data_IF_306969534348
#
_entry.id   IF_306969534348
#
_cell.length_a   1.000
_cell.length_b   1.000
_cell.length_c   1.000
_cell.angle_alpha   90.00
_cell.angle_beta   90.00
_cell.angle_gamma   90.00
#
_symmetry.space_group_name_H-M   'P 1'
#
loop_
_entity.id
_entity.type
_entity.pdbx_description
1 polymer ?
#
# COMPACT_ATOMS: atom_id res chain seq x y z
N UNK A 1 -27.82 -7.23 2.47
CA UNK A 1 -26.30 -7.45 3.70
C UNK A 1 -26.53 -7.49 4.58
N UNK A 2 -26.28 -8.12 5.56
CA UNK A 2 -25.94 -8.75 6.96
C UNK A 2 -25.17 -7.28 7.70
N UNK A 3 -25.25 -7.02 8.65
CA UNK A 3 -24.26 -6.01 9.37
C UNK A 3 -23.18 -6.57 9.36
N UNK A 4 -22.68 -7.86 9.98
CA UNK A 4 -21.37 -8.44 9.17
C UNK A 4 -20.90 -8.44 8.24
N UNK A 5 -21.54 -8.85 7.27
CA UNK A 5 -20.63 -8.47 5.54
C UNK A 5 -20.36 -6.88 5.37
N UNK A 6 -21.34 -5.90 5.75
CA UNK A 6 -20.69 -3.99 5.71
C UNK A 6 -19.68 -4.18 6.62
N UNK A 7 -19.50 -4.61 7.83
CA UNK A 7 -18.02 -4.16 8.58
C UNK A 7 -17.02 -5.11 8.20
N UNK A 8 -17.10 -6.46 7.23
CA UNK A 8 -16.06 -7.04 6.56
C UNK A 8 -15.85 -6.25 5.47
N UNK A 9 -16.86 -5.78 4.43
CA UNK A 9 -16.37 -5.00 3.39
C UNK A 9 -15.42 -3.80 4.43
N UNK A 10 -15.83 -2.92 4.69
CA UNK A 10 -15.24 -1.89 5.58
C UNK A 10 -13.74 -1.95 5.92
N UNK A 11 -13.90 -3.16 6.92
CA UNK A 11 -12.63 -3.54 7.42
C UNK A 11 -11.61 -3.87 6.10
N UNK A 12 -11.64 -4.79 4.96
CA UNK A 12 -11.20 -5.09 3.95
C UNK A 12 -10.67 -3.16 2.92
N UNK A 13 -11.64 -2.76 2.80
CA UNK A 13 -11.41 -1.34 2.64
C UNK A 13 -10.53 -0.50 3.15
N UNK A 14 -10.50 -0.53 4.00
CA UNK A 14 -9.44 0.51 5.14
C UNK A 14 -8.03 -0.83 5.37
N UNK A 15 -8.00 -1.58 5.14
CA UNK A 15 -6.95 -2.58 5.48
C UNK A 15 -5.66 -2.59 4.41
N UNK A 16 -7.03 -2.95 3.26
CA UNK A 16 -5.89 -2.75 1.78
C UNK A 16 -5.70 -1.54 1.26
N UNK A 17 -5.61 -0.07 1.72
CA UNK A 17 -4.97 0.92 1.82
C UNK A 17 -4.36 1.14 2.52
N UNK A 18 -3.95 0.83 3.73
CA UNK A 18 -2.74 1.44 4.93
C UNK A 18 -1.58 1.97 4.16
N UNK A 19 -1.31 1.39 3.14
CA UNK A 19 0.13 2.11 2.40
C UNK A 19 -0.34 3.42 1.44
N UNK A 20 -1.70 3.44 1.04
CA UNK A 20 -1.96 4.87 0.87
C UNK A 20 -1.57 6.20 1.83
N UNK A 21 -1.99 5.15 3.37
CA UNK A 21 -2.13 6.16 4.20
C UNK A 21 -0.31 6.54 4.63
N UNK A 22 0.56 5.45 4.51
CA UNK A 22 2.06 5.85 4.58
C UNK A 22 2.89 6.49 3.58
N UNK A 23 2.19 6.38 1.84
CA UNK A 23 2.34 7.10 0.95
C UNK A 23 2.05 8.46 0.88
N UNK A 24 1.04 8.98 1.32
CA UNK A 24 0.60 10.25 1.58
C UNK A 24 1.06 10.83 2.85
N UNK A 25 1.79 10.51 4.21
CA UNK A 25 2.28 10.67 5.30
C UNK A 25 3.54 11.50 4.36
N UNK A 26 4.38 10.69 3.53
CA UNK A 26 5.33 10.66 2.85
C UNK A 26 5.29 11.79 2.33
N UNK A 27 4.55 12.00 1.06
CA UNK A 27 4.09 13.05 0.06
C UNK A 27 3.80 14.39 0.85
N UNK A 28 2.94 14.41 1.78
CA UNK A 28 2.91 15.77 3.04
C UNK A 28 3.99 16.65 3.56
N UNK A 29 4.88 14.63 4.28
CA UNK A 29 5.99 16.15 4.85
C UNK A 29 6.94 16.48 3.78
N UNK A 30 6.74 15.90 2.53
CA UNK A 30 7.50 16.83 1.47
C UNK A 30 7.27 17.96 1.22
N UNK A 31 5.95 17.98 1.60
CA UNK A 31 4.93 19.30 0.41
C UNK A 31 4.91 18.80 -0.91
N UNK A 32 5.04 17.44 -1.45
CA UNK A 32 4.57 17.08 -2.58
C UNK A 32 2.76 17.37 -2.99
N UNK A 33 2.10 17.97 -3.40
CA UNK A 33 0.93 18.57 -3.63
C UNK A 33 0.45 16.66 -5.12
N UNK A 34 -0.87 16.15 -4.03
CA UNK A 34 -1.67 15.39 -4.71
C UNK A 34 -2.91 16.35 -5.17
N UNK A 35 -2.86 16.63 -6.10
CA UNK A 35 -3.97 16.93 -7.10
C UNK A 35 -5.15 15.94 -7.20
N UNK A 36 -6.38 16.41 -6.55
CA UNK A 36 -7.92 15.48 -6.22
C UNK A 36 -7.67 14.97 -7.53
N UNK A 37 -7.58 15.19 -9.06
CA UNK A 37 -7.74 14.45 -9.81
C UNK A 37 -6.74 12.84 -10.20
N UNK A 38 -5.03 13.37 -10.02
CA UNK A 38 -4.30 12.25 -10.12
C UNK A 38 -4.89 11.44 -8.79
N UNK A 39 -5.04 12.08 -7.48
CA UNK A 39 -5.70 10.70 -6.55
C UNK A 39 -6.87 9.86 -6.65
N UNK A 40 -7.81 10.91 -7.32
CA UNK A 40 -9.02 10.27 -8.00
C UNK A 40 -8.56 9.09 -8.98
N UNK A 41 -7.42 9.05 -10.16
CA UNK A 41 -7.10 8.26 -11.01
C UNK A 41 -6.48 6.98 -9.80
N UNK A 42 -5.56 6.97 -9.00
CA UNK A 42 -5.10 6.35 -8.06
C UNK A 42 -6.74 5.37 -7.52
N UNK A 43 -6.93 6.09 -6.88
CA UNK A 43 -8.14 5.42 -5.99
C UNK A 43 -9.13 4.62 -7.45
N UNK A 44 -9.48 4.95 -8.83
CA UNK A 44 -9.64 3.93 -9.92
C UNK A 44 -8.89 3.10 -10.08
N UNK A 45 -7.78 3.15 -10.16
CA UNK A 45 -6.88 2.00 -10.40
C UNK A 45 -7.01 1.13 -9.25
N UNK A 46 -7.59 1.45 -7.84
CA UNK A 46 -7.40 0.52 -6.85
C UNK A 46 -8.66 -0.30 -6.63
N UNK A 47 -9.97 0.49 -7.22
CA UNK A 47 -10.92 -0.29 -7.55
C UNK A 47 -11.52 -1.04 -8.73
N UNK A 48 -10.51 -0.27 -9.93
CA UNK A 48 -10.66 -1.61 -10.32
C UNK A 48 -9.70 -2.70 -10.14
N UNK A 49 -8.93 -2.79 -9.87
CA UNK A 49 -8.03 -4.47 -9.08
C UNK A 49 -8.35 -5.06 -8.33
N UNK A 50 -9.20 -4.15 -7.29
CA UNK A 50 -10.08 -4.99 -6.33
C UNK A 50 -11.05 -5.59 -7.50
N UNK A 51 -11.67 -4.97 -8.08
CA UNK A 51 -12.85 -5.57 -8.97
C UNK A 51 -12.26 -7.00 -9.82
N UNK A 52 -11.38 -6.66 -10.52
CA UNK A 52 -10.92 -7.65 -11.14
C UNK A 52 -10.53 -8.85 -10.30
N UNK A 53 -9.43 -8.68 -9.50
CA UNK A 53 -9.19 -9.92 -8.12
C UNK A 53 -10.56 -10.38 -7.87
N UNK A 54 -11.64 -9.64 -7.31
CA UNK A 54 -12.77 -9.91 -6.74
C UNK A 54 -13.38 -11.09 -7.38
N UNK A 55 -13.58 -10.69 -8.95
CA UNK A 55 -14.39 -11.76 -10.00
C UNK A 55 -13.15 -13.21 -9.73
N UNK A 56 -11.94 -12.60 -10.20
CA UNK A 56 -11.49 -13.68 -10.51
C UNK A 56 -10.91 -14.81 -9.17
N UNK A 57 -11.03 -14.55 -7.75
CA UNK A 57 -11.66 -15.13 -6.35
C UNK A 57 -12.24 -15.49 -6.25
N UNK A 58 -13.49 -15.15 -6.73
CA UNK A 58 -15.31 -15.79 -6.71
C UNK A 58 -15.56 -17.29 -7.47
N UNK A 59 -14.84 -16.58 -8.80
CA UNK A 59 -14.71 -17.99 -9.96
C UNK A 59 -13.51 -18.64 -9.70
N UNK A 60 -12.35 -18.22 -8.67
CA UNK A 60 -11.18 -19.42 -8.16
C UNK A 60 -12.64 -20.56 -7.07
N UNK A 61 -12.79 -19.56 -6.50
CA UNK A 61 -13.63 -20.29 -5.43
C UNK A 61 -14.99 -21.77 -5.89
N UNK A 62 -15.24 -20.97 -6.60
CA UNK A 62 -16.15 -22.47 -7.30
C UNK A 62 -15.95 -23.23 -7.71
N UNK A 63 -14.37 -23.60 -8.22
CA UNK A 63 -13.63 -24.70 -8.64
C UNK A 63 -12.93 -25.29 -7.37
N UNK A 64 -12.52 -24.75 -6.12
CA UNK A 64 -11.19 -24.96 -4.91
C UNK A 64 -12.64 -25.51 -3.84
N UNK A 65 -12.35 -26.89 -3.40
CA UNK A 65 -13.06 -27.27 -2.38
C UNK A 65 -12.62 -26.46 -0.93
N UNK A 66 -13.36 -26.01 -0.05
CA UNK A 66 -12.83 -25.06 0.70
C UNK A 66 -12.08 -25.51 1.40
N UNK A 67 -11.70 -26.84 1.96
CA UNK A 67 -10.23 -27.29 2.31
C UNK A 67 -8.94 -26.62 1.91
N UNK A 68 -9.27 -27.02 0.89
CA UNK A 68 -7.96 -26.42 -0.22
C UNK A 68 -7.46 -25.28 0.07
N UNK A 69 -8.70 -24.37 0.05
CA UNK A 69 -8.51 -23.01 0.03
C UNK A 69 -7.88 -22.58 1.54
N UNK A 70 -8.07 -22.95 2.47
CA UNK A 70 -8.04 -22.68 3.69
C UNK A 70 -6.51 -23.42 4.20
N UNK A 71 -6.07 -24.65 3.60
CA UNK A 71 -4.46 -24.68 3.63
C UNK A 71 -3.40 -24.27 2.90
N UNK A 72 -4.26 -23.72 1.93
CA UNK A 72 -2.61 -23.07 0.75
C UNK A 72 -3.01 -21.69 1.49
N UNK A 73 -4.32 -20.83 2.28
CA UNK A 73 -4.01 -19.78 2.81
C UNK A 73 -2.96 -19.65 4.11
N UNK A 74 -3.53 -20.85 4.83
CA UNK A 74 -2.79 -21.27 6.03
C UNK A 74 -1.03 -21.15 5.99
N UNK A 75 -0.40 -21.94 4.99
CA UNK A 75 0.42 -22.15 3.80
C UNK A 75 1.09 -20.68 4.08
N UNK A 76 0.23 -19.83 3.03
CA UNK A 76 1.21 -18.70 2.76
C UNK A 76 1.01 -17.63 3.52
N UNK A 77 0.35 -17.34 5.15
CA UNK A 77 0.20 -16.69 5.52
C UNK A 77 1.57 -16.89 7.01
N UNK A 78 1.79 -18.52 7.22
CA UNK A 78 2.31 -18.82 7.94
C UNK A 78 4.16 -18.58 7.45
N UNK A 79 3.75 -19.03 5.95
CA UNK A 79 4.99 -18.79 5.13
C UNK A 79 6.00 -17.52 5.42
N UNK A 80 4.91 -16.67 4.76
CA UNK A 80 5.19 -14.81 5.38
C UNK A 80 5.41 -14.83 6.61
N UNK A 81 5.03 -14.99 7.88
CA UNK A 81 5.09 -14.92 8.75
C UNK A 81 6.69 -15.78 9.34
N UNK A 82 7.03 -16.69 9.08
CA UNK A 82 8.32 -17.40 9.09
C UNK A 82 9.78 -16.67 8.76
N UNK A 83 8.92 -16.29 6.96
CA UNK A 83 9.94 -15.13 6.54
C UNK A 83 10.47 -13.93 7.11
N UNK A 84 9.47 -13.27 7.99
CA UNK A 84 9.87 -12.35 8.56
C UNK A 84 10.35 -12.79 9.60
N UNK A 85 10.27 -13.42 10.37
CA UNK A 85 11.39 -13.95 11.24
C UNK A 85 12.00 -13.90 11.28
N UNK A 86 12.84 -15.13 10.42
CA UNK A 86 14.08 -15.26 9.69
C UNK A 86 14.75 -14.32 9.02
N UNK A 87 14.50 -12.76 8.74
CA UNK A 87 14.56 -12.15 7.90
C UNK A 87 16.00 -11.36 8.98
N UNK A 88 15.66 -11.22 10.25
CA UNK A 88 16.90 -10.57 10.68
C UNK A 88 18.26 -11.40 10.70
N UNK A 89 18.22 -12.60 10.91
CA UNK A 89 19.12 -13.81 11.02
C UNK A 89 19.79 -14.07 9.01
N UNK A 90 18.51 -14.02 8.29
CA UNK A 90 19.28 -14.00 6.96
C UNK A 90 20.39 -12.85 6.63
N UNK A 91 19.92 -11.77 6.70
CA UNK A 91 20.30 -10.42 6.71
C UNK A 91 21.65 -10.19 7.06
N UNK A 92 22.51 -11.39 7.93
CA UNK A 92 23.32 -10.93 8.74
C UNK A 92 24.86 -11.27 8.03
N UNK A 93 25.11 -11.34 6.46
CA UNK A 93 26.05 -11.28 5.56
C UNK A 93 25.93 -10.20 4.47
N UNK A 94 25.94 -8.65 5.02
CA UNK A 94 26.59 -8.10 3.45
C UNK A 94 26.63 -6.77 3.53
N UNK A 95 27.12 -6.50 5.00
CA UNK A 95 27.77 -5.00 4.96
C UNK A 95 29.21 -4.81 4.01
N UNK A 96 29.30 -4.67 2.65
CA UNK A 96 30.52 -4.40 1.58
C UNK A 96 30.01 -4.31 0.24
N UNK A 97 30.09 -2.82 0.30
CA UNK A 97 30.67 -2.55 -1.54
C UNK A 97 29.22 -2.21 -2.23
N UNK A 98 29.46 -0.60 -2.11
CA UNK A 98 28.35 0.26 -3.72
C UNK A 98 28.22 -0.86 -5.02
N UNK A 99 26.77 -0.32 -5.30
CA UNK A 99 27.74 0.25 -7.10
C UNK A 99 26.11 0.89 -7.55
N UNK A 100 26.27 2.32 -7.71
CA UNK A 100 25.73 2.94 -8.27
C UNK A 100 25.87 2.32 -10.18
N UNK A 101 25.01 1.59 -10.90
CA UNK A 101 24.82 2.07 -12.13
C UNK A 101 23.89 0.43 -12.41
N UNK A 102 22.97 1.37 -13.59
CA UNK A 102 21.96 0.57 -13.70
C UNK A 102 20.69 -0.04 -13.49
N UNK A 103 20.19 0.24 -13.00
CA UNK A 103 18.72 0.15 -12.64
C UNK A 103 17.78 0.75 -13.24
N UNK A 104 16.94 0.13 -14.04
CA UNK A 104 15.73 0.36 -15.44
C UNK A 104 14.95 1.75 -13.93
N UNK A 105 14.27 2.40 -14.85
CA UNK A 105 13.51 2.99 -13.91
C UNK A 105 12.57 2.82 -13.23
N UNK A 106 11.67 2.16 -13.84
CA UNK A 106 10.82 1.13 -13.38
C UNK A 106 10.89 0.36 -12.02
N UNK A 107 12.59 -0.41 -12.27
CA UNK A 107 12.62 -1.29 -11.10
C UNK A 107 12.93 -0.53 -9.37
N UNK A 108 13.61 1.03 -9.88
CA UNK A 108 13.50 2.20 -8.68
C UNK A 108 12.31 2.56 -8.32
N UNK A 109 11.21 2.68 -9.13
CA UNK A 109 10.06 3.33 -8.28
C UNK A 109 9.17 2.07 -8.11
N UNK A 110 9.19 0.25 -8.43
CA UNK A 110 8.98 -0.64 -7.84
C UNK A 110 9.26 -0.42 -6.99
N UNK A 111 10.85 0.15 -6.29
CA UNK A 111 11.08 -0.34 -4.75
C UNK A 111 10.57 0.59 -4.08
N UNK A 112 10.80 2.29 -4.76
CA UNK A 112 10.68 3.39 -3.53
C UNK A 112 9.36 4.10 -4.33
N UNK A 113 7.97 3.68 -4.73
CA UNK A 113 7.00 3.91 -4.98
C UNK A 113 6.91 5.54 -4.63
N UNK A 114 7.68 6.01 -3.24
CA UNK A 114 7.51 7.37 -2.67
C UNK A 114 8.43 8.47 -3.97
N UNK A 115 8.91 7.44 -4.92
CA UNK A 115 9.82 8.83 -5.49
C UNK A 115 9.09 8.80 -6.91
N UNK A 116 7.80 8.73 -6.52
CA UNK A 116 6.88 8.80 -7.93
C UNK A 116 6.94 9.97 -8.66
N UNK A 117 7.45 11.44 -7.89
CA UNK A 117 7.40 12.75 -8.51
C UNK A 117 9.22 12.58 -9.55
N UNK A 118 8.58 12.69 -10.40
CA UNK A 118 9.78 12.11 -11.18
C UNK A 118 10.26 13.44 -11.79
N UNK A 119 9.61 14.62 -12.16
CA UNK A 119 10.14 15.71 -12.34
C UNK A 119 10.54 16.59 -11.46
N UNK A 120 10.19 16.52 -9.96
CA UNK A 120 10.55 17.32 -8.96
C UNK A 120 9.40 17.97 -9.57
N UNK A 121 8.67 18.16 -9.61
CA UNK A 121 7.88 19.47 -9.41
C UNK A 121 6.94 20.08 -8.37
N UNK A 122 7.40 18.88 -7.48
CA UNK A 122 6.27 19.15 -6.06
C UNK A 122 4.84 18.90 -6.46
N UNK A 123 4.55 18.42 -7.85
CA UNK A 123 2.99 18.49 -7.61
C UNK A 123 2.98 17.00 -8.31
N UNK A 124 1.93 15.72 -7.86
CA UNK A 124 2.33 14.43 -8.44
C UNK A 124 1.10 14.88 -10.13
N UNK A 125 1.53 14.31 -11.11
CA UNK A 125 0.61 14.27 -12.63
C UNK A 125 0.09 13.53 -12.38
N UNK A 126 -0.78 13.46 -13.75
CA UNK A 126 -1.91 12.83 -14.16
C UNK A 126 -1.23 11.05 -14.43
N UNK A 127 0.10 11.31 -15.21
CA UNK A 127 0.72 10.16 -15.78
C UNK A 127 1.21 9.27 -14.54
N UNK A 128 2.61 10.43 -13.51
CA UNK A 128 2.68 9.49 -12.12
C UNK A 128 2.07 9.26 -11.52
N UNK A 129 0.53 9.41 -11.29
CA UNK A 129 -0.15 9.05 -10.44
C UNK A 129 -0.90 7.85 -11.29
N UNK A 130 -0.48 7.33 -12.26
CA UNK A 130 -1.28 6.21 -12.29
C UNK A 130 0.13 4.93 -12.07
N UNK A 131 1.55 5.33 -12.24
CA UNK A 131 2.41 4.19 -11.77
C UNK A 131 2.36 4.13 -10.36
N UNK A 132 2.09 5.39 -9.85
CA UNK A 132 1.76 4.99 -8.27
C UNK A 132 0.67 4.40 -8.22
N UNK A 133 -0.30 4.37 -8.66
CA UNK A 133 -1.50 3.84 -8.23
C UNK A 133 -1.44 2.53 -8.93
N UNK A 134 -0.84 2.04 -9.80
CA UNK A 134 -0.88 0.47 -9.74
C UNK A 134 0.26 -0.15 -8.73
N UNK A 135 1.11 0.50 -8.51
CA UNK A 135 2.12 0.16 -7.51
C UNK A 135 0.84 -0.23 -6.12
N UNK A 136 0.29 0.64 -5.72
CA UNK A 136 -0.78 0.94 -4.55
C UNK A 136 -1.48 -0.53 -5.00
N UNK A 137 -1.81 -0.34 -5.83
CA UNK A 137 -3.13 -1.46 -6.42
C UNK A 137 -2.66 -2.92 -6.00
N UNK A 138 -1.40 -3.09 -5.89
CA UNK A 138 -1.05 -4.23 -5.89
C UNK A 138 -1.72 -5.04 -4.53
N UNK A 139 -1.58 -4.08 -3.13
CA UNK A 139 -2.34 -4.46 -2.08
C UNK A 139 -3.87 -4.86 -1.87
N UNK A 140 -4.29 -3.89 -3.13
CA UNK A 140 -5.41 -3.85 -3.34
C UNK A 140 -6.37 -4.95 -4.26
N UNK A 141 -5.47 -5.42 -4.62
CA UNK A 141 -5.44 -7.17 -5.43
C UNK A 141 -5.63 -8.02 -4.40
N UNK A 142 -4.91 -8.53 -3.43
CA UNK A 142 -5.21 -9.20 -2.21
C UNK A 142 -6.32 -8.78 -1.40
N UNK A 143 -6.81 -7.60 -1.00
CA UNK A 143 -8.25 -7.44 -0.63
C UNK A 143 -9.05 -7.80 -1.66
N UNK A 144 -9.52 -7.54 -2.87
CA UNK A 144 -10.18 -7.85 -3.74
C UNK A 144 -10.56 -9.72 -3.80
N UNK A 145 -9.02 -9.92 -3.90
CA UNK A 145 -9.15 -11.89 -4.16
C UNK A 145 -9.82 -12.61 -2.97
N UNK A 146 -9.49 -11.65 -1.58
CA UNK A 146 -10.44 -12.19 -0.20
C UNK A 146 -11.82 -11.93 0.06
N UNK A 147 -11.96 -10.78 -0.85
CA UNK A 147 -13.34 -10.71 -0.77
C UNK A 147 -14.25 -11.24 -1.89
N UNK A 148 -13.49 -11.98 -3.20
CA UNK A 148 -13.74 -12.92 -4.23
C UNK A 148 -13.83 -14.50 -3.14
N UNK A 149 -13.03 -15.01 -2.71
CA UNK A 149 -12.97 -16.45 -2.20
C UNK A 149 -14.53 -16.42 -0.78
N UNK A 150 -14.17 -15.33 -0.11
CA UNK A 150 -15.54 -15.11 0.71
C UNK A 150 -16.66 -14.57 0.50
N UNK A 151 -17.29 -14.66 -1.15
CA UNK A 151 -18.42 -14.89 -1.17
C UNK A 151 -18.96 -13.01 -0.60
N UNK A 152 -17.98 -11.83 -0.39
CA UNK A 152 -18.64 -10.68 -0.22
C UNK A 152 -19.21 -10.39 -1.31
N UNK A 153 -20.17 -9.09 -1.42
CA UNK A 153 -20.07 -8.31 -2.57
C UNK A 153 -19.16 -7.80 -3.05
N UNK A 154 -18.47 -7.69 -4.13
CA UNK A 154 -17.33 -7.68 -4.94
C UNK A 154 -17.56 -6.32 -4.84
N UNK A 155 -19.04 -5.91 -5.84
CA UNK A 155 -19.23 -4.10 -5.82
C UNK A 155 -19.14 -3.45 -4.68
N UNK A 156 -19.65 -3.89 -3.40
CA UNK A 156 -19.32 -3.04 -2.63
C UNK A 156 -17.90 -3.07 -1.64
N UNK A 157 -17.25 -4.37 -2.28
CA UNK A 157 -15.69 -4.27 -1.44
C UNK A 157 -15.02 -3.33 -2.44
N UNK A 158 -14.81 -3.60 -3.91
CA UNK A 158 -14.20 -2.36 -4.93
C UNK A 158 -14.56 -0.76 -4.14
N UNK A 159 -15.82 -0.54 -4.12
CA UNK A 159 -16.18 0.87 -4.12
C UNK A 159 -15.32 1.49 -2.73
N UNK A 160 -15.36 0.67 -1.77
CA UNK A 160 -14.77 0.57 -0.08
C UNK A 160 -13.64 0.56 -0.54
N UNK A 161 -12.58 0.10 -1.35
CA UNK A 161 -11.97 0.33 -0.85
C UNK A 161 -11.17 1.25 -2.00
N UNK A 162 -11.71 1.34 -3.19
CA UNK A 162 -11.53 3.07 -4.34
C UNK A 162 -11.73 3.86 -3.63
N UNK A 163 -12.51 3.99 -2.19
CA UNK A 163 -13.53 5.16 -0.98
C UNK A 163 -12.28 5.25 -0.47
N UNK A 164 -12.17 4.31 0.27
CA UNK A 164 -10.66 4.50 1.23
C UNK A 164 -9.04 4.84 0.87
N UNK A 165 -9.11 4.33 -0.12
CA UNK A 165 -7.68 4.65 -1.31
C UNK A 165 -7.97 6.35 -1.43
N UNK A 166 -8.92 7.28 -1.36
CA UNK A 166 -8.80 8.06 -2.09
C UNK A 166 -9.00 9.38 -0.84
N UNK A 167 -9.62 8.48 0.17
CA UNK A 167 -9.75 9.62 2.03
C UNK A 167 -8.53 9.14 2.65
N UNK A 168 -7.78 8.58 2.57
CA UNK A 168 -6.60 7.56 3.28
C UNK A 168 -5.44 8.56 2.56
N UNK A 169 -5.38 8.64 1.40
CA UNK A 169 -4.47 9.26 0.73
C UNK A 169 -4.37 10.72 0.62
N UNK A 170 -5.61 11.41 0.79
CA UNK A 170 -5.78 12.57 0.64
C UNK A 170 -5.67 13.01 2.18
N UNK A 171 -6.66 13.09 3.23
CA UNK A 171 -6.44 13.22 4.46
C UNK A 171 -4.99 12.76 5.25
N UNK A 172 -4.09 11.62 5.01
CA UNK A 172 -2.86 11.53 5.52
C UNK A 172 -1.86 12.94 4.69
N UNK A 173 -1.99 12.53 3.29
CA UNK A 173 -1.12 14.28 2.68
C UNK A 173 -1.65 15.05 3.22
N UNK A 174 -2.97 15.69 3.62
CA UNK A 174 -3.59 17.04 4.06
C UNK A 174 -2.82 17.52 5.70
N UNK A 175 -2.79 16.12 6.40
CA UNK A 175 -2.47 16.29 7.61
C UNK A 175 -1.12 16.20 8.09
N UNK A 176 -0.92 15.05 7.27
CA UNK A 176 1.08 15.62 6.90
C UNK A 176 1.83 16.46 6.94
N UNK A 177 1.35 17.49 5.70
CA UNK A 177 1.64 18.83 5.11
C UNK A 177 0.93 19.45 5.99
N UNK A 178 0.14 19.94 6.78
CA UNK A 178 -0.16 20.92 7.75
C UNK A 178 0.51 20.03 9.12
N UNK A 179 0.84 19.37 9.28
CA UNK A 179 2.04 19.27 11.12
C UNK A 179 3.27 20.02 10.14
N UNK A 180 3.71 19.26 8.96
CA UNK A 180 4.81 18.77 9.02
C UNK A 180 5.10 20.86 8.61
N UNK A 181 4.40 21.46 8.15
CA UNK A 181 4.42 23.17 8.07
C UNK A 181 4.31 23.76 9.00
N UNK A 182 3.32 23.21 10.50
CA UNK A 182 3.20 24.03 11.58
C UNK A 182 4.07 23.68 12.39
N UNK A 183 4.47 22.39 12.18
CA UNK A 183 5.41 22.46 14.04
C UNK A 183 6.56 22.02 13.45
N UNK A 184 7.50 21.64 12.01
CA UNK A 184 8.68 20.48 11.74
C UNK A 184 9.33 21.15 10.84
N UNK A 185 9.71 22.14 9.77
CA UNK A 185 10.48 22.83 9.52
C UNK A 185 11.86 22.22 9.32
N UNK A 186 12.61 22.52 10.16
CA UNK A 186 13.81 21.51 10.58
C UNK A 186 14.17 20.43 11.36
N UNK A 187 13.28 19.88 11.99
CA UNK A 187 12.76 18.57 12.98
C UNK A 187 12.50 17.41 12.14
N UNK A 188 11.41 17.46 10.89
CA UNK A 188 11.17 16.49 10.22
C UNK A 188 12.46 15.75 9.48
N UNK A 189 13.53 16.59 9.34
CA UNK A 189 14.52 15.34 8.92
C UNK A 189 14.76 14.60 10.15
N UNK A 190 15.18 15.45 11.25
CA UNK A 190 15.48 14.90 12.16
C UNK A 190 14.65 13.42 13.30
N UNK A 191 13.57 14.30 13.29
CA UNK A 191 12.46 13.22 13.62
C UNK A 191 12.53 11.76 12.53
N UNK A 192 12.52 12.02 11.25
CA UNK A 192 12.69 10.64 9.94
C UNK A 192 14.02 10.18 10.43
N UNK A 193 15.20 10.59 11.15
CA UNK A 193 16.19 10.10 11.28
C UNK A 193 16.26 9.33 12.58
N UNK A 194 15.44 9.95 13.75
CA UNK A 194 15.25 9.46 14.91
C UNK A 194 14.17 7.76 14.87
N UNK A 195 12.80 8.35 13.87
CA UNK A 195 11.93 7.49 13.76
C UNK A 195 13.05 5.82 12.81
N UNK A 196 13.95 6.03 11.86
CA UNK A 196 14.72 5.11 11.73
C UNK A 196 15.76 4.78 12.31
N UNK A 197 16.08 5.25 13.34
CA UNK A 197 16.91 4.90 14.28
C UNK A 197 15.92 3.78 15.58
N UNK A 198 14.92 4.50 16.06
CA UNK A 198 14.19 3.82 16.57
C UNK A 198 13.59 2.23 16.16
N UNK A 199 12.97 2.54 14.80
CA UNK A 199 12.77 1.07 14.09
C UNK A 199 13.74 0.40 13.86
N UNK A 200 15.19 0.53 13.65
CA UNK A 200 16.07 -0.02 13.74
C UNK A 200 16.54 -0.56 15.03
N UNK A 201 16.52 0.15 16.06
CA UNK A 201 16.89 -0.49 17.74
C UNK A 201 16.04 -1.00 17.98
N UNK A 202 14.40 -1.25 17.51
CA UNK A 202 13.30 -2.09 18.16
C UNK A 202 13.45 -3.49 17.04
N UNK A 203 14.08 -3.43 16.20
CA UNK A 203 14.47 -4.80 14.87
C UNK A 203 15.64 -5.48 15.75
N UNK A 204 16.73 -4.73 16.60
CA UNK A 204 17.52 -5.62 17.20
C UNK A 204 17.18 -6.39 18.63
N UNK A 205 15.97 -5.74 19.38
CA UNK A 205 15.40 -6.84 20.01
C UNK A 205 14.10 -7.43 19.81
#
# INVERSE_FOLDING_TARGET
MGSYSLLAVIAIGLASNLDNAGVGIAYGVRKIRIPWYSNLAIAAISFLATLVSGYFGSWLSSWVHPWIGQLLGTIVIVGVGVWVLLQPFLEKKNISIQEEDDVNPLTRLLRNPEEADKDSSKSISLGESIVLGIALAMNALAGGFNAGITQLNIWYTSLSVGLFSYLLLAACAGLAEKVAAEKFGNRATVISGLLLILIGIHQLF
#
